data_IF_272838196892
#
_entry.id   IF_272838196892
#
_cell.length_a   1.000
_cell.length_b   1.000
_cell.length_c   1.000
_cell.angle_alpha   90.00
_cell.angle_beta   90.00
_cell.angle_gamma   90.00
#
_symmetry.space_group_name_H-M   'P 1'
#
loop_
_entity.id
_entity.type
_entity.pdbx_description
1 polymer ?
#
# COMPACT_ATOMS: atom_id res chain seq x y z
N UNK A 1 -8.99 -5.24 28.01
CA UNK A 1 -9.81 -4.87 26.93
C UNK A 1 -9.32 -3.90 25.92
N UNK A 2 -8.74 -2.38 26.74
CA UNK A 2 -8.14 -1.15 25.89
C UNK A 2 -7.19 -1.49 25.84
N UNK A 3 -6.49 -2.32 25.48
CA UNK A 3 -4.80 -2.00 24.59
C UNK A 3 -5.33 -2.35 23.16
N UNK A 4 -5.23 -1.37 22.33
CA UNK A 4 -4.93 -0.59 20.98
C UNK A 4 -4.12 -0.51 20.18
N UNK A 5 -3.48 -0.40 19.18
CA UNK A 5 -2.03 -0.44 18.56
C UNK A 5 -2.41 -0.02 17.23
N UNK A 6 -1.75 0.17 16.14
CA UNK A 6 -2.01 -0.08 14.58
C UNK A 6 -3.19 1.30 14.31
N UNK A 7 -3.26 2.07 15.11
CA UNK A 7 -4.08 3.23 14.64
C UNK A 7 -5.52 2.77 15.11
N UNK A 8 -5.80 2.12 16.50
CA UNK A 8 -6.82 1.25 16.69
C UNK A 8 -7.25 -0.20 16.42
N UNK A 9 -6.35 0.08 15.03
CA UNK A 9 -6.90 -1.20 14.65
C UNK A 9 -6.45 -2.81 15.21
N UNK A 10 -5.08 -2.26 15.78
CA UNK A 10 -4.82 -3.88 16.68
C UNK A 10 -5.19 -4.14 17.73
N UNK A 11 -5.68 -5.11 18.58
CA UNK A 11 -5.98 -5.70 19.80
C UNK A 11 -5.32 -7.32 19.72
N UNK A 12 -5.64 -7.51 21.00
CA UNK A 12 -5.59 -9.15 21.59
C UNK A 12 -7.21 -9.43 21.85
N UNK A 13 -7.30 -10.72 21.08
CA UNK A 13 -8.05 -11.43 21.56
C UNK A 13 -7.41 -12.59 22.53
N UNK A 14 -8.05 -13.60 23.21
CA UNK A 14 -8.05 -14.61 24.33
C UNK A 14 -9.36 -15.62 23.76
N UNK A 15 -8.47 -17.05 24.20
CA UNK A 15 -9.46 -18.45 23.91
C UNK A 15 -9.09 -18.85 25.08
N UNK A 16 -9.69 -19.96 25.52
CA UNK A 16 -9.51 -21.45 26.72
C UNK A 16 -9.00 -22.41 25.22
N UNK A 17 -8.69 -23.49 25.82
CA UNK A 17 -8.17 -24.12 25.21
C UNK A 17 -8.90 -25.29 24.11
N UNK A 18 -10.45 -25.15 24.73
CA UNK A 18 -11.36 -25.69 24.79
C UNK A 18 -12.19 -24.84 23.22
N UNK A 19 -11.49 -23.67 22.58
CA UNK A 19 -12.15 -22.50 22.11
C UNK A 19 -12.80 -21.65 22.86
N UNK A 20 -13.58 -22.01 23.41
CA UNK A 20 -14.50 -20.62 24.37
C UNK A 20 -13.68 -19.13 24.33
N UNK A 21 -14.13 -18.23 24.20
CA UNK A 21 -13.48 -17.03 24.00
C UNK A 21 -14.09 -16.29 24.88
N UNK A 22 -12.37 -15.93 25.81
CA UNK A 22 -12.35 -14.84 26.89
C UNK A 22 -12.20 -13.82 27.23
N UNK A 23 -12.08 -13.42 25.72
CA UNK A 23 -11.79 -11.20 25.67
C UNK A 23 -12.03 -11.44 24.41
N UNK A 24 -12.49 -10.16 23.65
CA UNK A 24 -12.97 -10.15 22.45
C UNK A 24 -13.21 -8.72 22.31
N UNK A 25 -12.07 -7.53 22.39
CA UNK A 25 -12.91 -6.50 22.50
C UNK A 25 -13.60 -5.82 21.46
N UNK A 26 -13.41 -6.42 20.29
CA UNK A 26 -14.49 -5.46 18.92
C UNK A 26 -15.36 -6.36 18.89
N UNK A 27 -15.83 -7.52 19.26
CA UNK A 27 -17.27 -8.19 19.35
C UNK A 27 -17.81 -9.05 20.74
N UNK A 28 -17.22 -8.07 21.60
CA UNK A 28 -17.74 -8.61 23.06
C UNK A 28 -18.73 -9.58 23.48
N UNK A 29 -19.83 -9.72 22.79
CA UNK A 29 -20.50 -10.47 22.49
C UNK A 29 -20.45 -12.09 22.05
N UNK A 30 -19.14 -12.48 21.62
CA UNK A 30 -18.58 -13.53 21.59
C UNK A 30 -18.20 -13.99 23.19
N UNK A 31 -17.66 -13.57 24.16
CA UNK A 31 -17.13 -13.89 25.21
C UNK A 31 -17.94 -15.11 25.62
N UNK A 32 -17.44 -15.99 26.35
CA UNK A 32 -18.06 -16.99 26.64
C UNK A 32 -18.73 -17.82 25.66
N UNK A 33 -18.74 -17.53 24.60
CA UNK A 33 -19.13 -18.72 22.72
C UNK A 33 -17.80 -19.52 23.00
N UNK A 34 -18.24 -20.83 22.78
CA UNK A 34 -17.27 -21.93 22.07
C UNK A 34 -17.24 -21.69 20.69
N UNK A 35 -16.36 -21.58 20.16
CA UNK A 35 -16.02 -21.01 18.50
C UNK A 35 -15.71 -22.48 18.15
N UNK A 36 -15.25 -23.59 18.31
CA UNK A 36 -14.54 -24.34 17.94
C UNK A 36 -14.85 -24.71 16.69
N UNK A 37 -16.08 -24.67 16.06
CA UNK A 37 -16.84 -25.04 14.65
C UNK A 37 -17.39 -23.77 13.99
N UNK A 38 -16.40 -22.70 14.45
CA UNK A 38 -16.37 -21.53 13.60
C UNK A 38 -15.66 -21.94 12.27
N UNK A 39 -16.41 -21.25 10.92
CA UNK A 39 -15.60 -20.93 10.01
C UNK A 39 -16.01 -19.41 9.65
N UNK A 40 -14.40 -19.23 9.04
CA UNK A 40 -14.54 -18.14 8.08
C UNK A 40 -15.04 -17.67 6.99
N UNK A 41 -15.04 -16.84 5.95
CA UNK A 41 -15.87 -16.91 4.64
C UNK A 41 -15.06 -17.62 3.42
N UNK A 42 -14.23 -18.32 3.90
CA UNK A 42 -13.46 -19.55 3.25
C UNK A 42 -13.33 -20.89 3.55
N UNK A 43 -14.23 -20.76 4.71
CA UNK A 43 -14.74 -21.92 4.94
C UNK A 43 -13.49 -22.63 6.05
N UNK A 44 -12.50 -21.70 6.54
CA UNK A 44 -11.65 -22.43 7.36
C UNK A 44 -11.89 -22.25 9.00
N UNK A 45 -11.61 -23.13 9.60
CA UNK A 45 -11.75 -23.46 11.46
C UNK A 45 -10.81 -22.85 12.12
N UNK A 46 -10.70 -21.60 11.96
CA UNK A 46 -10.04 -20.52 12.63
C UNK A 46 -9.40 -20.98 13.74
N UNK A 47 -10.12 -21.72 14.90
CA UNK A 47 -9.85 -22.01 16.13
C UNK A 47 -9.40 -23.80 16.12
N UNK A 48 -10.11 -24.26 15.12
CA UNK A 48 -9.40 -25.64 15.25
C UNK A 48 -7.64 -25.83 14.98
N UNK A 49 -7.78 -24.85 13.80
CA UNK A 49 -5.93 -24.24 13.36
C UNK A 49 -4.82 -24.03 14.21
N UNK A 50 -5.69 -22.52 15.05
CA UNK A 50 -4.85 -22.54 15.86
C UNK A 50 -4.33 -23.04 16.81
N UNK A 51 -5.34 -24.08 17.78
CA UNK A 51 -5.42 -25.07 18.33
C UNK A 51 -4.21 -26.13 18.01
N UNK A 52 -4.37 -26.52 17.06
CA UNK A 52 -3.66 -27.03 15.71
C UNK A 52 -1.80 -27.10 16.21
N UNK A 53 -2.06 -25.69 15.69
CA UNK A 53 -0.36 -25.18 15.87
C UNK A 53 0.00 -25.05 16.95
N UNK A 54 -0.61 -24.50 17.98
CA UNK A 54 -0.23 -24.75 19.73
C UNK A 54 -0.09 -25.60 20.41
N UNK A 55 -0.40 -26.75 19.60
CA UNK A 55 -0.13 -28.34 20.38
C UNK A 55 1.51 -28.66 20.01
N UNK A 56 2.19 -28.09 19.27
CA UNK A 56 3.20 -28.37 18.65
C UNK A 56 3.92 -27.16 19.01
N UNK A 57 3.60 -25.87 18.72
CA UNK A 57 4.41 -24.93 19.24
C UNK A 57 3.93 -24.15 20.27
N UNK A 58 5.12 -23.61 20.82
CA UNK A 58 4.58 -22.41 21.67
C UNK A 58 3.86 -20.96 21.30
N UNK A 59 4.28 -20.57 20.07
CA UNK A 59 3.47 -19.62 19.16
C UNK A 59 3.54 -19.81 17.76
N UNK A 60 2.94 -19.03 17.16
CA UNK A 60 2.87 -19.25 15.38
C UNK A 60 2.09 -18.18 14.19
N UNK A 61 2.28 -18.00 13.43
CA UNK A 61 1.76 -17.41 12.86
C UNK A 61 0.30 -18.22 12.43
N UNK A 62 -0.61 -17.41 11.42
CA UNK A 62 -1.80 -17.86 10.46
C UNK A 62 -2.17 -16.96 10.25
N UNK A 63 -3.40 -17.53 8.89
CA UNK A 63 -3.87 -16.46 7.96
C UNK A 63 -5.22 -17.20 8.27
N UNK A 64 -6.39 -16.23 8.25
CA UNK A 64 -7.83 -16.37 8.55
C UNK A 64 -8.82 -15.05 7.87
N UNK A 65 -10.09 -15.24 7.59
CA UNK A 65 -10.81 -13.81 7.43
C UNK A 65 -11.40 -13.70 8.40
N UNK A 66 -11.69 -11.90 8.74
CA UNK A 66 -11.96 -12.06 9.58
C UNK A 66 -12.78 -10.38 9.64
N UNK A 67 -13.87 -10.17 10.82
CA UNK A 67 -14.38 -8.52 10.33
C UNK A 67 -13.56 -7.41 10.79
N UNK A 68 -13.69 -6.79 10.50
CA UNK A 68 -12.83 -5.26 10.95
C UNK A 68 -13.69 -4.28 11.86
N UNK A 69 -15.19 -4.34 11.49
CA UNK A 69 -15.72 -3.37 12.55
C UNK A 69 -16.82 -4.28 12.73
N UNK A 70 -17.67 -3.56 14.39
CA UNK A 70 -18.65 -4.05 14.61
C UNK A 70 -19.71 -4.41 13.83
N UNK A 71 -20.82 -5.12 13.98
CA UNK A 71 -22.02 -5.19 12.96
C UNK A 71 -21.84 -5.40 11.29
N UNK A 72 -20.86 -5.42 11.30
CA UNK A 72 -20.77 -5.54 9.49
C UNK A 72 -20.15 -6.95 9.27
N UNK A 73 -20.60 -7.77 8.44
CA UNK A 73 -20.59 -9.10 8.06
C UNK A 73 -19.48 -9.74 7.42
N UNK A 74 -19.02 -8.33 6.37
CA UNK A 74 -17.63 -8.33 5.21
C UNK A 74 -16.24 -8.75 6.39
N UNK A 75 -15.80 -10.01 6.04
CA UNK A 75 -14.53 -10.27 6.58
C UNK A 75 -13.68 -9.83 5.46
N UNK A 76 -12.36 -9.76 5.98
CA UNK A 76 -11.16 -9.31 5.36
C UNK A 76 -10.16 -10.48 5.93
N UNK A 77 -9.11 -10.58 4.57
CA UNK A 77 -7.90 -11.47 4.90
C UNK A 77 -7.02 -10.93 5.95
N UNK A 78 -6.81 -11.51 7.36
CA UNK A 78 -6.22 -11.39 8.67
C UNK A 78 -4.52 -12.58 8.64
N UNK A 79 -3.71 -11.68 8.80
CA UNK A 79 -2.91 -12.41 9.37
C UNK A 79 -2.29 -12.21 10.51
N UNK A 80 -2.22 -13.46 11.66
CA UNK A 80 -1.84 -13.21 13.40
C UNK A 80 -1.34 -14.07 13.70
N UNK A 81 -0.67 -14.02 14.61
CA UNK A 81 0.18 -14.33 15.70
C UNK A 81 -0.67 -15.08 17.03
N UNK A 82 -0.44 -16.01 17.39
CA UNK A 82 -1.29 -16.98 18.34
C UNK A 82 0.04 -17.24 19.17
N UNK A 83 -0.42 -17.16 20.30
CA UNK A 83 0.82 -17.98 21.50
C UNK A 83 0.39 -18.54 22.94
N UNK A 84 0.81 -19.43 23.38
CA UNK A 84 0.18 -20.18 24.43
C UNK A 84 0.64 -19.42 25.59
N UNK A 85 -0.26 -19.24 26.67
CA UNK A 85 -0.26 -19.11 28.21
C UNK A 85 -0.77 -20.28 29.14
N UNK A 86 0.27 -21.14 29.23
CA UNK A 86 0.52 -22.14 29.88
C UNK A 86 -0.41 -22.68 31.30
N UNK A 87 -0.14 -20.93 32.15
CA UNK A 87 -0.52 -20.98 33.40
C UNK A 87 -2.04 -20.97 33.52
N UNK A 88 -2.20 -20.34 32.41
CA UNK A 88 -4.18 -20.41 32.51
C UNK A 88 -4.68 -21.27 31.38
N UNK A 89 -4.22 -22.05 30.70
CA UNK A 89 -4.34 -23.30 29.94
C UNK A 89 -5.17 -22.55 28.52
N UNK A 90 -4.52 -20.75 28.71
CA UNK A 90 -5.25 -20.34 27.46
C UNK A 90 -4.08 -20.34 25.95
N UNK A 91 -4.83 -19.64 25.37
CA UNK A 91 -3.92 -18.82 24.13
C UNK A 91 -4.29 -17.29 23.75
N UNK A 92 -3.24 -16.58 23.78
CA UNK A 92 -3.74 -15.33 23.40
C UNK A 92 -3.54 -15.12 22.09
N UNK A 93 -3.83 -14.19 21.10
CA UNK A 93 -3.90 -14.06 19.72
C UNK A 93 -3.75 -12.51 19.40
N UNK A 94 -3.27 -11.75 18.20
CA UNK A 94 -3.40 -10.62 17.55
C UNK A 94 -3.12 -10.75 16.11
N UNK A 95 -3.44 -9.94 15.19
CA UNK A 95 -3.16 -9.87 14.16
C UNK A 95 -3.57 -8.45 13.53
N UNK A 96 -2.81 -8.23 12.17
CA UNK A 96 -3.43 -7.26 11.45
C UNK A 96 -3.88 -7.47 10.00
N UNK A 97 -4.52 -6.70 9.22
CA UNK A 97 -5.08 -6.75 8.21
C UNK A 97 -4.31 -6.56 6.88
N UNK A 98 -4.49 -7.52 5.90
CA UNK A 98 -3.41 -7.34 4.90
C UNK A 98 -3.50 -5.73 4.47
N UNK A 99 -5.10 -5.91 3.77
CA UNK A 99 -5.32 -4.47 2.85
C UNK A 99 -5.03 -3.24 3.60
N UNK A 100 -5.33 -3.33 5.39
CA UNK A 100 -4.74 -2.09 5.59
C UNK A 100 -3.58 -2.36 5.92
N UNK A 101 -2.25 -3.15 6.34
CA UNK A 101 -1.12 -3.24 6.14
C UNK A 101 -0.54 -2.67 4.74
N UNK A 102 -0.74 -2.79 3.95
CA UNK A 102 -0.69 -3.09 1.85
C UNK A 102 -1.02 -1.34 2.14
N UNK A 103 -2.03 -0.45 2.56
CA UNK A 103 -2.04 0.81 2.63
C UNK A 103 -1.56 1.39 3.11
N UNK A 104 -0.61 0.96 4.53
CA UNK A 104 -0.10 2.19 5.30
C UNK A 104 1.53 1.91 4.80
N UNK A 105 2.13 0.73 4.04
CA UNK A 105 2.95 0.72 3.09
C UNK A 105 3.44 1.83 1.56
N UNK A 106 2.10 1.60 1.46
CA UNK A 106 1.65 2.33 -0.05
C UNK A 106 1.86 3.69 0.19
N UNK A 107 1.12 4.35 1.35
CA UNK A 107 1.43 5.77 2.08
C UNK A 107 2.72 6.36 2.39
N UNK A 108 3.32 4.97 3.35
CA UNK A 108 5.30 5.19 3.06
C UNK A 108 5.81 5.76 2.13
N UNK A 109 5.57 4.43 1.06
CA UNK A 109 6.04 4.90 -0.22
C UNK A 109 5.96 6.18 -0.84
N UNK A 110 4.38 6.41 -0.73
CA UNK A 110 4.51 7.67 -1.46
C UNK A 110 5.22 9.02 -0.74
N UNK A 111 5.16 8.89 0.74
CA UNK A 111 5.90 10.31 2.24
C UNK A 111 6.99 9.67 1.18
N UNK A 112 7.80 8.64 1.31
CA UNK A 112 9.39 8.89 0.74
C UNK A 112 9.21 9.01 -0.50
N UNK A 113 9.20 8.92 -1.52
CA UNK A 113 9.67 8.89 -2.86
C UNK A 113 8.94 10.43 -3.52
N UNK A 114 7.69 11.26 -2.83
CA UNK A 114 7.92 12.49 -2.73
C UNK A 114 9.11 13.65 -2.93
N UNK A 115 10.03 13.23 -1.50
CA UNK A 115 10.95 13.73 -0.79
C UNK A 115 12.06 13.74 -1.85
N UNK A 116 12.71 12.68 -2.83
CA UNK A 116 13.14 12.22 -3.54
C UNK A 116 13.56 13.37 -4.71
N UNK A 117 14.96 14.25 -5.09
CA UNK A 117 15.30 15.15 -5.84
C UNK A 117 16.26 14.88 -6.62
N UNK A 118 16.97 15.26 -7.67
CA UNK A 118 18.04 15.02 -8.50
C UNK A 118 18.08 15.82 -9.17
N UNK A 119 19.55 16.17 -9.65
CA UNK A 119 20.00 18.01 -10.23
C UNK A 119 19.04 18.60 -9.95
N UNK A 120 18.74 19.34 -10.96
CA UNK A 120 18.12 21.29 -10.30
C UNK A 120 16.66 20.59 -10.33
N UNK A 121 15.75 20.18 -11.49
CA UNK A 121 14.41 20.11 -11.66
C UNK A 121 13.90 18.06 -11.19
N UNK A 122 14.83 17.77 -10.90
CA UNK A 122 14.66 15.96 -11.04
C UNK A 122 13.84 15.65 -9.91
N UNK A 123 12.28 14.99 -10.33
CA UNK A 123 11.54 14.77 -9.32
C UNK A 123 11.00 13.22 -9.78
N UNK A 124 10.17 12.33 -8.84
CA UNK A 124 8.97 11.45 -8.99
C UNK A 124 8.13 12.36 -8.82
N UNK A 125 6.89 10.86 -9.74
CA UNK A 125 5.33 10.81 -9.71
C UNK A 125 5.20 9.90 -10.05
N UNK A 126 4.28 9.83 -9.06
CA UNK A 126 3.34 8.56 -9.13
C UNK A 126 1.71 8.68 -9.33
N UNK A 127 1.18 7.51 -10.50
CA UNK A 127 -0.47 7.68 -10.50
C UNK A 127 -0.82 6.35 -10.47
N UNK A 128 -2.07 5.86 -10.35
CA UNK A 128 -2.95 4.96 -9.84
C UNK A 128 -2.98 4.09 -11.05
N UNK A 129 -3.72 3.23 -11.15
CA UNK A 129 -4.21 2.71 -12.15
C UNK A 129 -5.50 2.93 -13.20
N UNK A 130 -5.81 4.45 -12.65
CA UNK A 130 -6.67 5.28 -12.98
C UNK A 130 -5.87 6.27 -13.97
N UNK A 131 -4.78 6.66 -13.97
CA UNK A 131 -3.73 7.87 -14.16
C UNK A 131 -3.77 8.89 -12.81
N UNK A 132 -4.83 8.64 -12.04
CA UNK A 132 -4.64 10.15 -11.02
C UNK A 132 -3.35 10.21 -10.61
N UNK A 133 -2.62 11.56 -10.56
CA UNK A 133 -1.94 11.49 -9.32
C UNK A 133 -1.79 10.93 -7.94
N UNK A 134 -1.08 10.21 -7.52
CA UNK A 134 -0.72 9.76 -6.14
C UNK A 134 0.60 11.07 -5.32
N UNK A 135 0.96 11.33 -6.43
CA UNK A 135 2.43 11.97 -5.90
C UNK A 135 2.95 12.77 -6.95
N UNK A 136 2.98 13.75 -6.94
CA UNK A 136 3.51 14.98 -7.77
C UNK A 136 4.25 16.32 -7.23
N UNK A 137 5.48 16.71 -7.56
CA UNK A 137 5.44 18.06 -7.28
C UNK A 137 5.37 19.58 -7.22
N UNK A 138 4.26 19.90 -8.18
CA UNK A 138 3.03 20.13 -8.23
C UNK A 138 2.25 19.43 -7.17
N UNK A 139 1.49 20.61 -5.58
CA UNK A 139 0.92 19.36 -4.83
C UNK A 139 -0.74 19.29 -5.39
N UNK A 140 -1.18 20.84 -6.03
CA UNK A 140 -2.41 20.88 -6.90
C UNK A 140 -3.19 19.94 -8.13
N UNK A 141 -2.05 19.02 -8.50
CA UNK A 141 -2.52 18.11 -9.65
C UNK A 141 -2.43 16.72 -8.44
N UNK A 142 -2.29 16.50 -7.42
CA UNK A 142 -2.77 15.51 -6.60
C UNK A 142 -4.30 14.71 -6.35
N UNK A 143 -4.57 13.45 -7.22
CA UNK A 143 -5.95 13.62 -7.14
C UNK A 143 -6.77 13.82 -8.77
N UNK A 144 -5.79 14.21 -9.96
CA UNK A 144 -5.93 15.02 -10.78
C UNK A 144 -5.70 14.01 -11.94
N UNK A 145 -6.51 13.88 -12.91
CA UNK A 145 -6.24 12.90 -13.94
C UNK A 145 -4.78 13.23 -15.20
N UNK A 146 -3.74 12.36 -14.86
CA UNK A 146 -2.73 12.86 -15.70
C UNK A 146 -2.80 13.11 -17.20
N UNK A 147 -3.53 12.18 -17.75
CA UNK A 147 -3.80 12.00 -18.93
C UNK A 147 -4.83 13.17 -19.59
N UNK A 148 -5.85 13.57 -19.01
CA UNK A 148 -6.60 14.53 -18.82
C UNK A 148 -6.05 15.64 -18.91
N UNK A 149 -5.12 16.31 -18.14
CA UNK A 149 -3.73 17.22 -18.35
C UNK A 149 -3.10 17.53 -19.35
N UNK A 150 -2.69 15.96 -20.03
CA UNK A 150 -2.07 16.46 -21.06
C UNK A 150 -3.12 16.47 -22.33
N UNK A 151 -4.35 16.18 -22.51
CA UNK A 151 -5.73 16.69 -23.47
C UNK A 151 -5.40 18.26 -23.23
N UNK A 152 -5.61 18.90 -21.98
CA UNK A 152 -5.82 20.07 -21.46
C UNK A 152 -4.63 20.56 -22.35
N UNK A 153 -3.63 20.40 -22.66
CA UNK A 153 -2.31 20.70 -23.43
C UNK A 153 -2.64 20.34 -25.25
N UNK A 154 -3.76 19.83 -25.84
CA UNK A 154 -3.24 19.31 -26.81
C UNK A 154 -2.06 18.49 -27.26
N UNK A 155 -1.75 17.48 -26.04
CA UNK A 155 -0.58 17.07 -26.15
C UNK A 155 -1.02 15.40 -26.26
N UNK A 156 -2.14 15.01 -27.37
CA UNK A 156 -2.40 13.73 -27.79
C UNK A 156 -1.40 12.54 -28.46
N UNK A 157 0.13 13.20 -28.59
CA UNK A 157 0.52 12.67 -29.28
C UNK A 157 1.45 11.91 -28.18
N UNK A 158 1.75 12.76 -27.54
CA UNK A 158 2.39 12.34 -25.84
C UNK A 158 1.43 11.35 -24.84
N UNK A 159 -0.40 11.35 -24.85
CA UNK A 159 -0.57 10.68 -24.29
C UNK A 159 -0.48 8.92 -24.86
N UNK A 160 -0.44 9.11 -26.54
CA UNK A 160 -0.31 7.80 -26.95
C UNK A 160 1.21 6.95 -26.84
N UNK A 161 2.23 7.99 -26.57
CA UNK A 161 3.57 7.04 -26.13
C UNK A 161 3.66 6.77 -24.70
N UNK A 162 2.91 7.45 -24.13
CA UNK A 162 2.60 7.32 -22.48
C UNK A 162 1.72 5.48 -22.48
N UNK A 163 0.92 5.78 -23.05
CA UNK A 163 0.01 4.23 -22.89
C UNK A 163 0.64 3.61 -23.41
N UNK A 164 1.21 3.73 -24.27
CA UNK A 164 2.06 2.16 -25.11
C UNK A 164 3.10 1.91 -24.18
N UNK A 165 4.12 2.95 -23.44
CA UNK A 165 4.92 2.37 -22.24
C UNK A 165 3.81 1.74 -21.46
N UNK A 166 3.46 2.01 -20.54
CA UNK A 166 2.48 1.82 -19.57
C UNK A 166 2.30 0.19 -19.82
N UNK A 167 1.69 0.08 -20.74
CA UNK A 167 1.06 -1.51 -21.69
C UNK A 167 2.45 -2.13 -21.46
N UNK A 168 3.81 -1.62 -21.87
CA UNK A 168 5.23 -2.40 -22.11
C UNK A 168 5.49 -2.59 -20.71
N UNK A 169 5.51 -1.90 -19.60
CA UNK A 169 5.40 -2.25 -17.93
C UNK A 169 6.54 -1.50 -17.76
N UNK A 170 7.62 -0.70 -18.71
CA UNK A 170 8.37 0.24 -18.53
C UNK A 170 8.89 0.79 -20.06
N UNK A 171 9.68 1.75 -19.99
CA UNK A 171 10.46 2.42 -21.12
C UNK A 171 10.62 3.73 -21.04
N UNK A 172 10.85 4.36 -22.03
CA UNK A 172 11.13 6.23 -22.10
C UNK A 172 10.28 6.81 -23.08
N UNK A 173 9.95 7.78 -22.55
CA UNK A 173 8.70 8.36 -23.39
C UNK A 173 9.65 10.05 -23.46
N UNK A 174 9.12 10.72 -24.77
CA UNK A 174 9.83 12.20 -25.22
C UNK A 174 9.05 12.98 -25.14
N UNK A 175 8.70 13.50 -24.45
CA UNK A 175 7.96 14.94 -24.89
C UNK A 175 8.38 16.38 -24.39
N UNK A 176 7.69 17.47 -24.52
CA UNK A 176 7.84 18.61 -23.94
C UNK A 176 6.90 19.08 -23.20
N UNK A 177 7.71 19.61 -22.28
CA UNK A 177 6.50 20.09 -20.50
C UNK A 177 7.35 20.89 -19.89
N UNK A 178 6.52 21.60 -19.05
CA UNK A 178 6.83 22.83 -17.93
C UNK A 178 7.74 22.41 -16.87
N UNK A 179 8.93 23.31 -17.14
CA UNK A 179 9.70 22.92 -15.69
C UNK A 179 9.13 23.59 -14.13
N UNK A 180 9.16 22.63 -13.32
CA UNK A 180 8.48 23.34 -12.10
C UNK A 180 8.96 24.60 -11.80
N UNK A 181 7.74 25.45 -11.13
CA UNK A 181 7.65 26.71 -10.93
C UNK A 181 7.80 27.90 -12.05
N UNK A 182 7.84 27.33 -13.08
CA UNK A 182 8.33 28.35 -14.59
C UNK A 182 6.85 27.68 -15.46
N UNK A 183 6.54 28.70 -16.49
CA UNK A 183 5.73 28.70 -17.57
C UNK A 183 6.81 28.28 -19.02
N UNK A 184 8.42 28.03 -18.89
CA UNK A 184 8.89 27.42 -19.79
C UNK A 184 8.78 26.15 -20.04
N UNK A 185 8.65 25.62 -21.03
CA UNK A 185 8.51 24.77 -21.68
C UNK A 185 10.13 23.71 -22.46
N UNK A 186 10.17 23.18 -21.76
CA UNK A 186 11.47 22.33 -22.01
C UNK A 186 11.22 20.90 -22.85
N UNK A 187 12.20 19.82 -23.39
CA UNK A 187 11.88 18.68 -23.92
C UNK A 187 12.84 17.92 -22.45
N UNK A 188 11.49 17.21 -22.10
CA UNK A 188 11.75 16.54 -20.96
C UNK A 188 11.97 14.72 -21.58
N UNK A 189 12.69 13.86 -20.98
CA UNK A 189 13.06 12.55 -21.50
C UNK A 189 12.41 12.14 -19.84
N UNK A 190 11.35 11.07 -20.16
CA UNK A 190 10.58 10.38 -18.62
C UNK A 190 10.88 9.02 -19.10
N UNK A 191 10.99 8.56 -17.92
CA UNK A 191 11.41 6.96 -17.44
C UNK A 191 10.01 6.50 -16.96
N UNK A 192 9.25 5.64 -17.37
CA UNK A 192 7.98 5.06 -16.52
C UNK A 192 8.56 3.32 -16.27
N UNK A 193 8.35 3.26 -15.03
CA UNK A 193 7.69 1.63 -14.82
C UNK A 193 6.84 1.76 -13.66
N UNK A 194 5.84 0.27 -14.34
CA UNK A 194 4.42 0.04 -13.35
C UNK A 194 5.23 -1.23 -12.42
N UNK A 195 4.44 -0.48 -11.33
CA UNK A 195 4.15 -1.92 -10.26
C UNK A 195 2.72 -2.44 -10.24
N UNK A 196 2.69 -3.41 -11.03
CA UNK A 196 1.59 -4.39 -11.27
C UNK A 196 0.78 -4.53 -10.07
N UNK A 197 1.52 -5.08 -8.75
CA UNK A 197 0.53 -5.45 -7.66
C UNK A 197 -0.32 -4.08 -7.58
N UNK A 198 -0.06 -2.74 -7.18
CA UNK A 198 -0.73 -1.97 -6.83
C UNK A 198 -1.34 -1.02 -7.81
N UNK A 199 -0.97 -1.05 -9.52
CA UNK A 199 -1.57 -0.68 -10.02
C UNK A 199 -1.04 0.85 -10.27
N UNK A 200 0.29 0.70 -9.97
CA UNK A 200 0.70 2.33 -9.84
C UNK A 200 1.67 2.11 -11.06
N UNK A 201 1.83 3.63 -11.84
CA UNK A 201 2.74 3.68 -12.63
C UNK A 201 3.93 4.67 -11.86
N UNK A 202 5.00 4.61 -11.64
CA UNK A 202 6.31 5.64 -10.63
C UNK A 202 6.75 6.06 -12.47
N UNK A 203 7.02 7.41 -12.27
CA UNK A 203 8.01 8.14 -13.48
C UNK A 203 8.79 8.93 -12.77
N UNK A 204 9.84 9.63 -13.76
CA UNK A 204 10.82 10.33 -13.15
C UNK A 204 11.89 10.98 -14.82
N UNK A 205 12.04 11.82 -14.73
CA UNK A 205 12.52 11.99 -15.79
C UNK A 205 13.38 13.33 -15.96
N UNK A 206 14.36 14.46 -16.76
CA UNK A 206 15.20 15.48 -16.70
C UNK A 206 14.95 15.80 -17.84
N UNK A 207 15.05 17.34 -17.85
CA UNK A 207 15.09 17.89 -19.04
C UNK A 207 16.12 18.21 -19.69
N UNK A 208 15.75 18.46 -21.04
CA UNK A 208 17.37 18.24 -21.68
C UNK A 208 18.83 19.12 -22.01
N UNK A 209 18.04 20.50 -21.26
CA UNK A 209 19.06 21.63 -21.08
C UNK A 209 19.48 21.85 -19.55
N UNK A 210 18.62 21.43 -18.92
CA UNK A 210 19.44 21.02 -17.45
C UNK A 210 20.77 19.84 -17.57
N UNK A 211 20.61 19.23 -18.32
CA UNK A 211 21.99 17.76 -18.63
C UNK A 211 22.65 18.60 -19.55
N UNK A 212 22.30 19.30 -20.92
CA UNK A 212 22.93 20.26 -21.27
C UNK A 212 24.06 21.07 -20.53
N UNK A 213 23.58 21.94 -19.89
CA UNK A 213 24.51 22.98 -18.46
C UNK A 213 25.51 22.10 -17.90
N UNK A 214 25.20 20.75 -17.30
CA UNK A 214 25.97 20.21 -16.44
C UNK A 214 27.23 19.44 -17.35
N UNK A 215 26.69 19.25 -18.51
CA UNK A 215 27.65 18.79 -19.64
C UNK A 215 28.87 20.11 -19.75
N UNK A 216 28.31 21.09 -20.46
CA UNK A 216 29.04 22.01 -20.48
C UNK A 216 30.20 23.01 -19.48
N UNK A 217 29.58 22.93 -18.39
CA UNK A 217 30.26 22.82 -17.05
C UNK A 217 31.07 21.91 -16.92
N UNK A 218 31.07 20.54 -17.23
CA UNK A 218 32.17 19.78 -17.32
C UNK A 218 33.69 19.75 -18.02
N UNK A 219 33.23 20.63 -19.40
CA UNK A 219 34.34 20.88 -20.26
C UNK A 219 35.01 21.55 -20.31
N UNK A 220 34.54 22.35 -19.28
CA UNK A 220 35.33 23.51 -18.60
C UNK A 220 36.95 23.69 -17.19
N UNK A 221 36.61 22.29 -17.25
CA UNK A 221 37.69 21.49 -16.15
C UNK A 221 38.59 20.77 -17.15
#
# INVERSE_FOLDING_TARGET
KDIRFNNQRGYFFVYDKNATNIIHPLIPNLEGKNLINHKDTKGVFVLQDSLRLLKHNDESYQEWHWRKIKGNKTEFKKIGFVKNIYELNWFIGTGEYVDDFEKDIQKKAISQIEKFRFGDNGYFIITDKNNNYLSHINKDLIGENALVKLKDMNDFKSIKKIEKVINEKKGFVYLDFYKPGSKTISSKIIYLKTIPKWGWVISTGFYKDDVQKTVDIQKEF
#
